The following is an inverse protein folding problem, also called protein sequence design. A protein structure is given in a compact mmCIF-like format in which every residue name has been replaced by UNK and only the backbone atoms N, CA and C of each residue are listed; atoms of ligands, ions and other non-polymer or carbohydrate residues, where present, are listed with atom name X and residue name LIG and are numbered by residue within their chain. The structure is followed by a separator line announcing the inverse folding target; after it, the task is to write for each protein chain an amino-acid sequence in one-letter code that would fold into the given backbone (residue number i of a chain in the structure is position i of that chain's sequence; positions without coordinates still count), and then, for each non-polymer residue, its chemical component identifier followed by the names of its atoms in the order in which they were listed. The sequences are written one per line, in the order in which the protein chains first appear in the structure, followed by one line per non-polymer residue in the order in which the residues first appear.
data_IF_331409103541
#
_entry.id   IF_331409103541
#
_cell.length_a   1.000
_cell.length_b   1.000
_cell.length_c   1.000
_cell.angle_alpha   90.00
_cell.angle_beta   90.00
_cell.angle_gamma   90.00
#
_symmetry.space_group_name_H-M   'P 1'
#
loop_
_entity.id
_entity.type
_entity.pdbx_description
1 polymer ?
#
# COMPACT_ATOMS: atom_id res chain seq x y z
N UNK A 1 -15.42 -10.63 -39.82
CA UNK A 1 -14.04 -9.99 -38.76
C UNK A 1 -14.18 -10.39 -37.56
N UNK A 2 -13.13 -11.09 -36.74
CA UNK A 2 -13.51 -11.95 -35.11
C UNK A 2 -13.03 -10.55 -34.51
N UNK A 3 -14.34 -10.11 -33.54
CA UNK A 3 -14.26 -9.27 -32.36
C UNK A 3 -13.34 -9.70 -31.01
N UNK A 4 -12.68 -8.66 -30.90
CA UNK A 4 -11.68 -9.48 -29.72
C UNK A 4 -12.73 -8.61 -28.78
N UNK A 5 -13.32 -9.87 -27.94
CA UNK A 5 -13.83 -9.68 -26.76
C UNK A 5 -12.82 -9.56 -25.14
N UNK A 6 -12.16 -8.42 -25.11
CA UNK A 6 -11.50 -8.35 -23.57
C UNK A 6 -12.62 -9.14 -22.49
N UNK A 7 -12.42 -10.27 -22.11
CA UNK A 7 -13.08 -10.75 -20.99
C UNK A 7 -12.18 -10.52 -19.92
N UNK A 8 -12.29 -8.78 -19.43
CA UNK A 8 -12.18 -8.70 -18.05
C UNK A 8 -12.78 -9.17 -17.18
N UNK A 9 -11.74 -10.37 -16.37
CA UNK A 9 -11.95 -11.21 -15.25
C UNK A 9 -13.13 -10.36 -14.27
N UNK A 10 -13.60 -10.32 -13.67
CA UNK A 10 -13.92 -9.40 -12.82
C UNK A 10 -13.67 -10.04 -11.39
N UNK A 11 -12.68 -9.25 -10.89
CA UNK A 11 -12.07 -10.66 -9.82
C UNK A 11 -12.38 -9.37 -8.81
N UNK A 12 -13.72 -9.93 -7.84
CA UNK A 12 -14.57 -9.26 -6.90
C UNK A 12 -13.60 -9.32 -5.76
N UNK A 13 -12.78 -7.86 -5.76
CA UNK A 13 -12.39 -7.62 -4.52
C UNK A 13 -13.15 -7.78 -3.06
N UNK A 14 -12.62 -8.33 -2.22
CA UNK A 14 -13.18 -8.61 -0.96
C UNK A 14 -12.68 -6.94 -0.42
N UNK A 15 -13.30 -5.58 -0.37
CA UNK A 15 -13.30 -4.52 0.57
C UNK A 15 -13.77 -4.57 1.90
N UNK A 16 -12.96 -4.47 2.86
CA UNK A 16 -13.80 -4.17 4.02
C UNK A 16 -13.52 -2.76 4.59
N UNK A 17 -14.67 -1.82 5.26
CA UNK A 17 -14.37 -0.23 5.53
C UNK A 17 -14.29 -0.39 7.13
N UNK A 18 -13.26 0.37 7.57
CA UNK A 18 -13.09 1.04 8.97
C UNK A 18 -14.22 1.88 9.17
N UNK A 19 -15.24 2.26 9.75
CA UNK A 19 -15.82 3.52 9.63
C UNK A 19 -15.17 4.42 10.41
N UNK A 20 -14.88 5.56 10.44
CA UNK A 20 -14.30 6.42 11.37
C UNK A 20 -15.73 7.39 11.68
N UNK A 21 -16.37 7.73 10.74
CA UNK A 21 -17.60 8.53 10.99
C UNK A 21 -18.44 7.79 10.00
N UNK A 22 -19.86 8.87 9.74
CA UNK A 22 -20.90 8.42 8.78
C UNK A 22 -20.25 8.73 7.31
N UNK A 23 -19.45 10.10 7.13
CA UNK A 23 -18.94 9.86 5.89
C UNK A 23 -17.63 9.69 5.59
N UNK A 24 -16.92 9.19 6.76
CA UNK A 24 -15.05 8.63 6.77
C UNK A 24 -14.76 7.29 6.87
N UNK A 25 -14.33 6.50 6.24
CA UNK A 25 -13.69 5.21 6.19
C UNK A 25 -12.76 4.87 5.90
N UNK A 26 -12.19 4.13 6.56
CA UNK A 26 -10.21 3.51 5.63
C UNK A 26 -10.48 2.41 4.79
N UNK A 27 -10.79 2.61 3.77
CA UNK A 27 -11.25 1.62 2.87
C UNK A 27 -9.89 -0.02 2.82
N UNK A 28 -10.17 -1.17 3.18
CA UNK A 28 -9.02 -2.40 3.13
C UNK A 28 -9.63 -3.10 1.91
N UNK A 29 -8.37 -3.75 1.83
CA UNK A 29 -8.45 -5.25 0.49
C UNK A 29 -7.93 -5.98 1.32
N UNK A 30 -8.62 -7.34 0.88
CA UNK A 30 -8.15 -8.51 1.22
C UNK A 30 -6.63 -9.30 0.24
N UNK A 31 -5.54 -8.98 0.87
CA UNK A 31 -4.06 -9.66 0.31
C UNK A 31 -4.25 -11.31 0.43
N UNK A 32 -3.97 -12.23 -0.66
CA UNK A 32 -4.13 -13.18 -0.78
C UNK A 32 -3.74 -14.02 -0.04
N UNK A 33 -3.07 -15.22 0.54
CA UNK A 33 -1.89 -15.46 0.99
C UNK A 33 -0.90 -16.64 -0.22
N UNK A 34 0.14 -16.33 -0.31
CA UNK A 34 0.81 -17.23 -1.39
C UNK A 34 2.38 -16.99 -0.92
N UNK A 35 3.01 -17.15 -2.00
CA UNK A 35 4.53 -17.10 -1.96
C UNK A 35 4.76 -16.36 -3.14
N UNK A 36 5.88 -15.62 -3.24
CA UNK A 36 6.42 -14.75 -3.69
C UNK A 36 8.23 -14.97 -3.87
N UNK A 37 8.82 -14.24 -4.66
CA UNK A 37 10.09 -13.99 -4.52
C UNK A 37 10.46 -12.68 -4.44
N UNK A 38 11.12 -12.18 -2.97
CA UNK A 38 11.30 -11.42 -2.91
C UNK A 38 12.83 -10.69 -3.26
N UNK A 39 12.92 -9.00 -3.45
CA UNK A 39 14.13 -8.54 -3.74
C UNK A 39 14.45 -8.42 -5.29
N UNK A 40 15.32 -7.89 -5.78
CA UNK A 40 15.76 -7.20 -7.22
C UNK A 40 16.40 -8.66 -7.84
N UNK A 41 16.38 -8.84 -9.02
CA UNK A 41 17.01 -9.66 -10.09
C UNK A 41 18.43 -9.39 -10.03
N UNK A 42 19.70 -10.10 -10.41
CA UNK A 42 20.67 -9.32 -10.73
C UNK A 42 20.72 -8.56 -11.90
N UNK A 43 19.57 -8.66 -12.99
CA UNK A 43 19.70 -7.99 -14.09
C UNK A 43 18.55 -6.65 -13.53
N UNK A 44 18.32 -6.43 -12.20
CA UNK A 44 17.63 -5.28 -11.99
C UNK A 44 18.89 -3.90 -11.59
N UNK A 45 18.72 -2.77 -11.98
CA UNK A 45 19.58 -2.21 -11.03
C UNK A 45 19.61 -1.75 -9.63
N UNK A 46 19.01 -2.70 -8.57
CA UNK A 46 18.72 -2.95 -7.43
C UNK A 46 19.79 -2.45 -6.84
N UNK A 47 19.94 -2.24 -5.41
CA UNK A 47 20.69 -2.03 -3.87
C UNK A 47 21.22 -3.09 -3.81
N UNK A 48 22.73 -3.43 -3.12
CA UNK A 48 23.25 -4.78 -2.51
C UNK A 48 22.64 -5.51 -1.46
N UNK A 49 21.78 -4.46 -0.66
CA UNK A 49 21.00 -4.68 0.45
C UNK A 49 19.52 -5.65 -0.06
N UNK A 50 19.52 -5.65 -1.61
CA UNK A 50 17.80 -6.41 -1.85
C UNK A 50 18.01 -7.52 -2.31
N UNK A 51 19.58 -7.85 -2.36
CA UNK A 51 19.70 -9.25 -2.82
C UNK A 51 20.51 -10.04 -1.55
N UNK A 52 20.30 -11.24 -1.65
CA UNK A 52 19.83 -12.48 -2.71
C UNK A 52 18.31 -12.18 -2.79
N UNK A 53 17.79 -12.99 -4.15
CA UNK A 53 16.24 -12.96 -4.06
C UNK A 53 16.14 -14.03 -3.45
N UNK A 54 15.19 -14.62 -2.50
CA UNK A 54 14.42 -14.97 -1.72
C UNK A 54 12.74 -15.77 -1.32
N UNK A 55 12.74 -16.89 -1.53
CA UNK A 55 11.18 -16.58 -1.46
C UNK A 55 10.83 -16.60 -0.09
N UNK A 56 9.82 -15.85 -0.12
CA UNK A 56 8.76 -15.47 0.97
C UNK A 56 7.55 -15.88 1.31
N UNK A 57 7.20 -16.64 2.26
CA UNK A 57 5.39 -17.46 2.27
C UNK A 57 5.00 -16.35 3.14
N UNK A 58 3.40 -15.91 2.67
CA UNK A 58 2.71 -15.01 3.46
C UNK A 58 1.15 -15.63 3.92
N UNK A 59 1.07 -15.61 4.94
CA UNK A 59 -0.42 -15.65 5.37
C UNK A 59 -1.36 -14.55 4.78
N UNK A 60 -2.95 -14.80 4.20
CA UNK A 60 -3.88 -14.02 3.90
C UNK A 60 -3.73 -12.83 5.24
N UNK A 61 -3.83 -11.33 4.86
CA UNK A 61 -3.82 -10.38 5.77
C UNK A 61 -5.13 -8.91 4.52
N UNK A 62 -5.18 -7.91 5.87
CA UNK A 62 -5.78 -7.25 5.07
C UNK A 62 -5.03 -5.80 5.05
N UNK A 63 -4.85 -5.12 3.79
CA UNK A 63 -4.00 -3.92 3.87
C UNK A 63 -4.65 -2.55 3.30
N UNK A 64 -4.35 -1.57 3.99
CA UNK A 64 -5.05 -0.24 3.35
C UNK A 64 -4.88 -0.07 1.64
N UNK A 65 -6.19 0.07 1.39
CA UNK A 65 -6.30 0.67 -0.35
C UNK A 65 -5.81 1.39 -0.91
N UNK A 66 -5.67 2.45 -0.03
CA UNK A 66 -5.07 3.99 -0.24
C UNK A 66 -3.28 4.11 1.08
N UNK A 67 -2.74 4.93 0.98
CA UNK A 67 -1.92 5.70 1.86
C UNK A 67 -3.18 6.39 2.75
N UNK A 68 -2.88 6.69 4.23
CA UNK A 68 -3.81 7.13 4.90
C UNK A 68 -3.82 8.65 4.86
N UNK A 69 -4.81 9.36 4.82
CA UNK A 69 -5.63 10.45 4.33
C UNK A 69 -5.01 11.42 4.95
N UNK A 70 -5.33 12.68 4.91
CA UNK A 70 -5.22 13.81 5.71
C UNK A 70 -6.30 13.64 6.85
N UNK A 71 -7.67 13.88 5.97
CA UNK A 71 -8.81 13.57 7.01
C UNK A 71 -8.82 12.58 8.04
N UNK A 72 -8.48 11.36 7.30
CA UNK A 72 -8.02 10.22 8.29
C UNK A 72 -7.11 10.41 9.52
N UNK A 73 -6.11 10.73 9.04
CA UNK A 73 -5.09 11.42 10.43
C UNK A 73 -5.32 12.30 11.23
N UNK A 74 -6.13 13.00 10.73
CA UNK A 74 -6.65 14.92 11.61
C UNK A 74 -7.50 13.91 12.24
N UNK A 75 -8.48 12.78 11.99
CA UNK A 75 -9.78 12.20 13.25
C UNK A 75 -9.03 11.26 14.13
N UNK A 76 -7.61 10.36 13.57
CA UNK A 76 -7.51 10.26 14.75
C UNK A 76 -6.31 10.89 15.93
N UNK A 77 -5.69 11.35 15.22
CA UNK A 77 -4.93 12.75 15.87
C UNK A 77 -5.00 13.69 16.52
N UNK A 78 -6.28 13.97 16.50
CA UNK A 78 -6.94 14.73 17.47
C UNK A 78 -7.38 14.02 18.97
N UNK A 79 -8.11 12.85 18.71
CA UNK A 79 -8.43 12.01 19.79
C UNK A 79 -7.81 11.89 20.89
N UNK A 80 -7.77 12.83 21.56
CA UNK A 80 -6.80 12.79 22.86
C UNK A 80 -7.05 11.22 23.80
N UNK A 81 -8.28 10.82 24.15
CA UNK A 81 -8.84 9.76 24.67
C UNK A 81 -8.27 8.57 23.84
N UNK A 82 -7.72 8.54 22.86
CA UNK A 82 -7.03 7.17 21.85
C UNK A 82 -5.86 6.91 22.26
N UNK A 83 -4.92 8.38 22.86
CA UNK A 83 -3.68 8.36 23.24
C UNK A 83 -3.04 7.12 23.98
N UNK A 84 -1.52 6.75 22.98
CA UNK A 84 -1.14 5.58 23.46
C UNK A 84 0.01 6.11 24.18
N UNK A 85 0.82 6.53 23.84
CA UNK A 85 2.37 6.76 23.73
C UNK A 85 2.86 8.12 23.91
N UNK A 86 2.43 8.95 22.36
CA UNK A 86 2.75 9.95 22.38
C UNK A 86 1.80 10.49 21.16
N UNK A 87 2.26 12.22 21.66
CA UNK A 87 1.03 13.06 20.95
C UNK A 87 0.95 13.00 19.12
N UNK A 88 -0.06 13.28 18.78
CA UNK A 88 0.53 13.60 17.56
C UNK A 88 0.28 15.02 16.55
N UNK A 89 0.68 15.65 15.98
CA UNK A 89 0.52 16.68 15.34
C UNK A 89 -0.90 16.17 13.95
N UNK A 90 -1.93 16.98 14.53
CA UNK A 90 -3.06 16.50 13.52
C UNK A 90 -2.88 17.14 12.19
N UNK A 91 -2.25 17.85 12.12
CA UNK A 91 -2.54 18.62 10.37
C UNK A 91 -0.95 18.45 10.35
N UNK A 92 0.15 17.60 9.95
CA UNK A 92 1.84 17.79 9.79
C UNK A 92 2.30 17.98 8.26
N UNK A 93 1.08 17.67 7.54
CA UNK A 93 1.52 17.82 5.58
C UNK A 93 2.01 18.96 5.34
N UNK A 94 2.76 19.37 4.44
CA UNK A 94 3.21 20.47 3.75
C UNK A 94 2.41 20.54 2.87
N UNK A 95 1.76 19.54 2.04
CA UNK A 95 1.08 19.93 1.21
C UNK A 95 -0.68 19.57 1.32
N UNK A 96 -1.49 20.46 0.95
CA UNK A 96 -3.22 19.98 1.52
C UNK A 96 -3.28 19.97 1.30
N UNK A 97 -4.71 18.87 1.23
CA UNK A 97 -6.08 18.52 0.76
C UNK A 97 -6.29 17.00 1.59
N UNK A 98 -7.61 17.27 1.88
CA UNK A 98 -8.01 16.41 3.10
C UNK A 98 -8.13 14.91 2.11
N UNK A 99 -8.28 14.31 0.98
CA UNK A 99 -7.82 13.31 0.96
C UNK A 99 -6.59 12.87 -0.38
N UNK A 100 -5.70 13.98 0.23
CA UNK A 100 -4.27 13.54 0.46
C UNK A 100 -3.71 12.35 0.82
N UNK A 101 -2.94 11.88 0.71
CA UNK A 101 -2.37 11.31 1.71
C UNK A 101 -1.50 11.92 2.83
N UNK A 102 -1.56 11.64 4.22
CA UNK A 102 -0.54 12.38 5.07
C UNK A 102 0.87 11.83 5.01
N UNK A 103 1.63 13.34 4.98
CA UNK A 103 3.06 13.32 4.78
C UNK A 103 3.76 14.47 6.13
N UNK A 104 4.84 14.29 6.39
CA UNK A 104 5.35 15.19 7.29
C UNK A 104 5.31 14.37 8.67
N UNK A 105 5.14 12.75 8.80
CA UNK A 105 4.81 12.17 9.58
C UNK A 105 6.34 11.39 10.36
N UNK A 106 6.74 11.08 11.53
CA UNK A 106 7.91 9.62 11.51
C UNK A 106 6.91 8.48 11.51
N UNK A 107 7.95 7.39 11.86
CA UNK A 107 7.82 6.16 11.94
C UNK A 107 7.01 5.99 13.44
N UNK A 108 7.57 6.78 14.13
CA UNK A 108 6.66 6.63 15.82
C UNK A 108 5.41 6.90 15.51
N UNK A 109 4.92 7.81 14.72
CA UNK A 109 4.07 8.82 14.71
C UNK A 109 2.80 7.80 13.88
N UNK A 110 3.09 6.93 12.80
CA UNK A 110 2.34 6.32 12.19
C UNK A 110 2.33 4.62 13.17
N UNK A 111 3.16 4.34 13.89
CA UNK A 111 3.18 3.69 14.95
C UNK A 111 1.76 4.26 15.83
N UNK A 112 1.73 5.19 16.61
CA UNK A 112 1.05 5.39 17.24
C UNK A 112 -0.52 5.29 16.57
N UNK A 113 -0.53 6.35 15.45
CA UNK A 113 -1.79 6.18 14.68
C UNK A 113 -2.07 4.86 14.55
N UNK A 114 -1.48 3.81 14.22
CA UNK A 114 -1.94 2.76 14.07
C UNK A 114 -2.53 1.40 15.56
N UNK A 115 -2.04 2.50 16.69
CA UNK A 115 -2.35 1.73 17.93
C UNK A 115 -3.70 2.55 18.26
N UNK A 116 -3.38 3.60 17.95
CA UNK A 116 -4.66 4.75 17.94
C UNK A 116 -6.16 4.01 17.53
N UNK A 117 -5.90 3.93 16.22
CA UNK A 117 -6.99 3.09 15.53
C UNK A 117 -7.31 1.62 15.57
N UNK A 118 -6.07 1.43 16.42
CA UNK A 118 -6.55 -0.30 17.38
C UNK A 118 -7.45 -0.04 18.43
N UNK A 119 -7.33 0.59 19.11
CA UNK A 119 -7.80 1.19 20.49
C UNK A 119 -9.08 1.61 20.11
N UNK A 120 -9.49 2.37 19.07
CA UNK A 120 -11.05 2.90 18.81
C UNK A 120 -11.63 1.26 17.68
N UNK A 121 -11.01 1.04 16.73
CA UNK A 121 -11.96 -0.42 15.82
C UNK A 121 -11.91 -1.36 17.18
N UNK A 122 -11.38 -1.50 18.33
CA UNK A 122 -10.84 -2.99 18.73
C UNK A 122 -10.69 -4.30 18.24
N UNK A 123 -10.11 -3.68 16.93
CA UNK A 123 -8.77 -4.41 15.79
C UNK A 123 -7.37 -4.48 15.94
N UNK A 124 -6.69 -5.23 15.84
CA UNK A 124 -5.35 -4.49 15.29
C UNK A 124 -5.25 -4.33 14.23
N UNK A 125 -4.65 -3.23 14.32
CA UNK A 125 -3.74 -2.23 12.97
C UNK A 125 -2.45 -1.92 13.55
N UNK A 126 -1.75 -2.32 12.49
CA UNK A 126 -0.09 -2.50 12.58
C UNK A 126 0.60 -1.74 10.75
N UNK A 127 1.32 -1.52 10.80
CA UNK A 127 2.26 -1.04 10.08
C UNK A 127 2.20 -2.18 9.44
N UNK A 128 2.37 -2.31 8.01
CA UNK A 128 2.87 -3.63 6.94
C UNK A 128 4.58 -3.94 6.85
N UNK A 129 4.54 -5.33 6.82
CA UNK A 129 6.04 -5.88 7.42
C UNK A 129 6.79 -5.29 5.88
N UNK A 130 7.95 -5.21 5.58
CA UNK A 130 8.16 -5.19 4.57
C UNK A 130 8.34 -5.96 3.24
N UNK A 131 8.33 -7.50 3.87
CA UNK A 131 8.05 -8.42 2.91
C UNK A 131 6.23 -8.26 2.33
N UNK A 132 5.57 -7.58 3.15
CA UNK A 132 3.90 -8.13 3.31
C UNK A 132 3.55 -6.51 2.03
N UNK A 133 4.21 -5.51 2.30
CA UNK A 133 4.62 -4.25 1.36
C UNK A 133 5.20 -4.83 0.08
N UNK A 134 6.06 -5.52 0.01
CA UNK A 134 6.52 -5.86 -1.15
C UNK A 134 5.92 -6.70 -2.12
N UNK A 135 4.90 -8.34 -1.18
CA UNK A 135 4.46 -8.88 -1.66
C UNK A 135 2.95 -8.18 -2.16
N UNK A 136 2.46 -7.07 -1.46
CA UNK A 136 1.34 -6.53 -1.97
C UNK A 136 1.58 -5.53 -3.14
N UNK A 137 2.37 -4.83 -3.23
CA UNK A 137 3.15 -3.94 -4.46
C UNK A 137 3.29 -4.74 -5.53
N UNK A 138 4.05 -6.15 -5.80
CA UNK A 138 3.96 -6.52 -6.58
C UNK A 138 3.10 -7.63 -7.26
N UNK A 139 1.85 -7.45 -6.10
CA UNK A 139 0.77 -8.38 -6.31
C UNK A 139 1.13 -9.71 -7.28
N UNK A 140 2.18 -10.63 -7.11
CA UNK A 140 2.47 -11.82 -7.28
C UNK A 140 2.10 -12.92 -6.25
N UNK A 141 2.02 -13.86 -6.57
CA UNK A 141 1.18 -14.93 -5.67
C UNK A 141 2.15 -16.30 -6.00
N UNK A 142 3.13 -16.51 -7.16
CA UNK A 142 4.00 -17.38 -6.82
C UNK A 142 5.24 -17.18 -7.43
N UNK A 143 6.31 -17.69 -6.72
CA UNK A 143 7.43 -17.49 -7.02
C UNK A 143 8.25 -17.83 -7.64
N UNK A 144 9.14 -17.34 -8.02
CA UNK A 144 10.11 -17.29 -9.61
C UNK A 144 10.82 -18.47 -9.40
N UNK A 145 11.38 -19.17 -10.42
CA UNK A 145 11.87 -20.22 -10.51
C UNK A 145 13.68 -19.71 -10.92
N UNK A 146 14.37 -19.26 -10.10
CA UNK A 146 15.64 -18.86 -10.03
C UNK A 146 16.37 -19.36 -10.74
N UNK A 147 16.45 -20.62 -10.72
CA UNK A 147 17.35 -21.51 -11.37
C UNK A 147 17.43 -21.49 -12.69
N UNK A 148 16.09 -20.81 -13.72
CA UNK A 148 16.01 -20.67 -15.23
C UNK A 148 15.61 -19.43 -15.59
N UNK A 149 16.47 -18.46 -14.19
CA UNK A 149 16.82 -17.30 -14.60
C UNK A 149 14.95 -16.65 -15.12
N UNK A 150 14.34 -17.19 -14.28
CA UNK A 150 13.05 -16.41 -14.27
C UNK A 150 13.07 -14.81 -13.25
N UNK A 151 12.60 -13.79 -14.04
CA UNK A 151 12.24 -12.33 -13.11
C UNK A 151 10.75 -11.66 -13.47
N UNK A 152 10.29 -10.92 -12.22
CA UNK A 152 9.48 -10.52 -12.45
C UNK A 152 10.06 -8.88 -13.20
N UNK A 153 8.57 -8.49 -13.96
CA UNK A 153 9.14 -6.89 -14.37
C UNK A 153 9.37 -6.24 -13.06
N UNK A 154 10.16 -5.02 -13.02
CA UNK A 154 10.48 -3.88 -12.13
C UNK A 154 9.52 -3.49 -11.38
N UNK A 155 8.29 -2.63 -12.10
CA UNK A 155 6.46 -2.80 -11.70
C UNK A 155 5.70 -3.54 -11.93
N UNK A 156 4.61 -3.54 -11.28
CA UNK A 156 3.43 -4.34 -11.40
C UNK A 156 3.03 -4.19 -12.75
N UNK A 157 3.28 -3.12 -13.45
CA UNK A 157 2.48 -2.95 -14.59
C UNK A 157 3.75 -2.65 -16.21
N UNK A 158 4.64 -3.46 -15.57
CA UNK A 158 5.64 -3.94 -16.53
C UNK A 158 6.82 -3.30 -16.17
N UNK A 159 7.61 -3.60 -17.39
CA UNK A 159 9.45 -2.82 -17.47
C UNK A 159 9.76 -1.52 -17.30
N UNK A 160 8.28 -0.30 -17.27
CA UNK A 160 8.59 1.22 -17.37
C UNK A 160 7.25 1.57 -16.34
N UNK A 161 7.24 2.26 -15.41
CA UNK A 161 6.61 3.16 -14.90
C UNK A 161 6.48 4.97 -15.39
N UNK A 162 5.39 4.96 -16.00
CA UNK A 162 5.11 5.96 -16.59
C UNK A 162 4.23 7.57 -15.98
N UNK A 163 4.20 8.64 -15.67
CA UNK A 163 3.16 9.30 -15.12
C UNK A 163 1.88 9.68 -14.88
N UNK A 164 1.89 8.28 -16.44
CA UNK A 164 0.25 8.04 -16.51
C UNK A 164 -0.60 6.95 -14.98
N UNK A 165 0.86 6.41 -14.77
CA UNK A 165 0.61 5.05 -13.48
C UNK A 165 1.34 5.41 -12.24
N UNK A 166 2.01 6.52 -12.07
CA UNK A 166 1.96 6.68 -10.79
C UNK A 166 2.73 8.45 -10.81
N UNK A 167 2.38 8.77 -9.49
CA UNK A 167 3.07 10.03 -9.51
C UNK A 167 4.77 9.98 -8.65
N UNK A 168 5.69 10.26 -9.31
CA UNK A 168 7.11 9.87 -9.04
C UNK A 168 8.27 10.89 -9.57
N UNK A 169 9.69 11.06 -9.31
CA UNK A 169 10.43 12.19 -9.49
C UNK A 169 9.68 13.46 -9.83
N UNK A 170 9.55 13.93 -8.75
CA UNK A 170 8.44 15.25 -8.62
C UNK A 170 7.98 15.54 -10.22
N UNK A 171 7.23 14.91 -10.67
CA UNK A 171 6.33 14.51 -12.27
C UNK A 171 5.58 15.78 -11.89
N UNK A 172 4.54 15.82 -10.67
CA UNK A 172 3.53 16.51 -10.45
C UNK A 172 3.48 17.56 -9.34
N UNK A 173 4.94 17.88 -8.69
CA UNK A 173 5.41 18.66 -7.67
C UNK A 173 4.59 18.66 -6.65
N UNK A 174 3.77 18.04 -5.94
CA UNK A 174 2.77 18.05 -5.05
C UNK A 174 2.59 16.76 -4.89
N UNK A 175 1.83 16.24 -3.70
CA UNK A 175 0.73 15.51 -3.46
C UNK A 175 -0.55 15.10 -3.81
N UNK A 176 -0.63 14.79 -4.83
CA UNK A 176 -2.65 14.21 -5.48
C UNK A 176 -3.61 13.53 -3.94
N UNK A 177 -4.56 13.43 -4.55
CA UNK A 177 -5.77 12.73 -4.14
C UNK A 177 -5.60 11.26 -3.89
N UNK A 178 -5.42 10.29 -3.10
CA UNK A 178 -5.59 8.66 -3.13
C UNK A 178 -6.37 8.43 -4.27
N UNK A 179 -6.08 7.33 -5.05
CA UNK A 179 -6.49 6.59 -5.44
C UNK A 179 -7.02 7.37 -7.06
N UNK A 180 -6.32 8.26 -7.88
CA UNK A 180 -6.02 8.77 -8.67
C UNK A 180 -5.28 8.18 -10.03
N UNK A 181 -4.19 6.77 -9.86
CA UNK A 181 -3.77 5.98 -10.58
C UNK A 181 -4.62 4.17 -10.52
N UNK A 182 -4.00 3.88 -11.46
CA UNK A 182 -4.61 2.15 -11.92
C UNK A 182 -4.17 1.91 -10.69
N UNK A 183 -5.02 0.72 -10.40
CA UNK A 183 -4.78 -0.39 -8.91
C UNK A 183 -3.93 -1.56 -9.49
N UNK A 184 -3.51 -1.61 -8.89
CA UNK A 184 -2.91 -3.36 -9.39
C UNK A 184 -3.75 -4.32 -9.18
N UNK A 185 -3.23 -5.53 -9.48
CA UNK A 185 -3.94 -6.47 -9.06
C UNK A 185 -4.73 -7.22 -8.03
N UNK A 186 -4.54 -6.61 -7.10
CA UNK A 186 -4.55 -6.42 -5.53
C UNK A 186 -5.44 -5.99 -5.34
N UNK A 187 -5.79 -4.70 -6.32
CA UNK A 187 -6.27 -3.54 -5.89
C UNK A 187 -5.69 -2.42 -5.33
N UNK A 188 -4.86 -2.29 -5.09
CA UNK A 188 -3.77 -1.61 -4.51
C UNK A 188 -3.46 -0.44 -5.80
#
# INVERSE_FOLDING_TARGET
MPTIIIQKTQKRLLIYREKLTDDLDIELVKIPSGTFTMGSSEQESGDKSEKPQHNVTLKNFLMGIYPITQAQWLYIAQRKDLKVEQDLEPEPSHFKGSTNPVEMVSWLDAVEFCQRLSKLSKRKYRLPTEAEWEYACRAQTKPLNLHKGETYPPYHFGEILTPDLANYNGNLQKTTPVGQFYANDFGL
#
